data_IF_695269829162
#
_entry.id   IF_695269829162
#
_cell.length_a   1.000
_cell.length_b   1.000
_cell.length_c   1.000
_cell.angle_alpha   90.00
_cell.angle_beta   90.00
_cell.angle_gamma   90.00
#
_symmetry.space_group_name_H-M   'P 1'
#
loop_
_entity.id
_entity.type
_entity.pdbx_description
1 polymer ?
#
# COMPACT_ATOMS: atom_id res chain seq x y z
N UNK A 1 1.32 46.62 -24.56
CA UNK A 1 -0.47 45.61 -24.36
C UNK A 1 0.19 44.27 -23.98
N UNK A 2 1.10 43.40 -25.18
CA UNK A 2 1.45 42.12 -25.41
C UNK A 2 1.97 41.54 -23.41
N UNK A 3 3.02 42.56 -23.20
CA UNK A 3 3.90 42.27 -22.09
C UNK A 3 2.33 41.67 -20.41
N UNK A 4 1.68 42.57 -20.27
CA UNK A 4 1.03 42.10 -19.45
C UNK A 4 0.19 41.03 -20.00
N UNK A 5 -0.49 40.36 -20.97
CA UNK A 5 -0.78 39.73 -21.18
C UNK A 5 0.01 38.11 -21.13
N UNK A 6 1.20 38.28 -21.26
CA UNK A 6 1.68 37.26 -21.39
C UNK A 6 2.11 36.74 -19.46
N UNK A 7 2.93 38.35 -18.92
CA UNK A 7 2.47 37.89 -17.39
C UNK A 7 1.08 37.45 -17.14
N UNK A 8 0.30 37.46 -16.92
CA UNK A 8 -1.03 37.08 -16.61
C UNK A 8 -1.40 35.37 -16.96
N UNK A 9 -0.53 35.07 -18.18
CA UNK A 9 -0.87 33.95 -19.01
C UNK A 9 0.36 32.98 -18.17
N UNK A 10 1.51 33.47 -17.61
CA UNK A 10 2.52 32.93 -16.57
C UNK A 10 1.85 32.80 -15.35
N UNK A 11 1.45 33.63 -15.04
CA UNK A 11 0.78 33.53 -13.53
C UNK A 11 -0.23 32.27 -13.28
N UNK A 12 -1.55 32.46 -14.26
CA UNK A 12 -2.15 30.89 -14.13
C UNK A 12 -1.43 30.00 -14.37
N UNK A 13 -0.20 29.76 -14.88
CA UNK A 13 0.42 28.65 -15.44
C UNK A 13 0.83 27.96 -13.79
N UNK A 14 1.53 29.58 -13.30
CA UNK A 14 2.28 28.91 -11.86
C UNK A 14 1.15 28.51 -10.60
N UNK A 15 0.07 29.23 -10.70
CA UNK A 15 -1.33 28.83 -9.60
C UNK A 15 -1.32 27.48 -10.14
N UNK A 16 -1.58 27.27 -11.26
CA UNK A 16 -2.30 25.93 -11.67
C UNK A 16 -1.21 24.83 -11.43
N UNK A 17 0.05 24.77 -11.68
CA UNK A 17 0.96 24.44 -10.95
C UNK A 17 1.01 24.11 -9.38
N UNK A 18 1.09 25.06 -8.69
CA UNK A 18 0.71 25.19 -7.12
C UNK A 18 -0.39 24.30 -6.81
N UNK A 19 -1.68 24.30 -7.20
CA UNK A 19 -2.60 23.91 -6.89
C UNK A 19 -2.62 22.26 -7.23
N UNK A 20 -1.68 21.70 -8.00
CA UNK A 20 -1.34 20.65 -8.42
C UNK A 20 -0.52 19.79 -7.43
N UNK A 21 0.32 20.39 -7.38
CA UNK A 21 1.55 20.14 -6.22
C UNK A 21 0.71 20.72 -4.63
N UNK A 22 -0.16 21.24 -4.48
CA UNK A 22 -0.69 21.14 -3.23
C UNK A 22 -1.92 20.16 -3.16
N UNK A 23 -2.73 19.48 -3.93
CA UNK A 23 -3.55 18.56 -3.89
C UNK A 23 -2.51 16.71 -3.76
N UNK A 24 -1.56 17.13 -4.78
CA UNK A 24 -0.61 16.06 -4.08
C UNK A 24 0.02 15.60 -2.83
N UNK A 25 0.34 16.59 -2.39
CA UNK A 25 0.87 16.74 -0.88
C UNK A 25 -0.23 16.36 -0.23
N UNK A 26 -1.24 16.84 0.21
CA UNK A 26 -2.50 16.83 0.50
C UNK A 26 -3.04 15.17 0.47
N UNK A 27 -2.94 14.38 -0.75
CA UNK A 27 -3.34 13.01 -0.75
C UNK A 27 -2.29 12.29 -0.33
N UNK A 28 -0.96 12.51 -0.60
CA UNK A 28 0.45 11.67 0.08
C UNK A 28 0.17 11.99 1.48
N UNK A 29 -0.18 12.86 2.13
CA UNK A 29 -0.27 13.37 3.81
C UNK A 29 -1.32 12.15 4.20
N UNK A 30 -2.79 11.99 3.54
CA UNK A 30 -3.88 11.14 3.68
C UNK A 30 -2.96 9.60 3.59
N UNK A 31 -2.44 9.35 2.50
CA UNK A 31 -1.99 8.14 2.32
C UNK A 31 -1.00 7.25 3.60
N UNK A 32 -0.30 8.67 4.15
CA UNK A 32 0.78 8.26 5.33
C UNK A 32 0.41 7.65 6.46
N UNK A 33 -1.00 8.57 6.58
CA UNK A 33 -2.15 8.49 7.76
C UNK A 33 -2.72 7.24 7.60
N UNK A 34 -3.37 6.82 6.60
CA UNK A 34 -3.93 5.39 5.90
C UNK A 34 -2.98 4.53 6.30
N UNK A 35 -1.61 4.30 5.85
CA UNK A 35 -1.01 3.44 5.80
C UNK A 35 -0.51 2.93 7.46
N UNK A 36 -0.01 4.41 8.09
CA UNK A 36 0.20 4.57 9.57
C UNK A 36 -1.47 3.57 10.24
N UNK A 37 -2.24 3.77 10.08
CA UNK A 37 -3.85 3.47 10.85
C UNK A 37 -3.90 1.47 10.56
N UNK A 38 -3.47 1.48 8.98
CA UNK A 38 -3.16 -0.23 8.84
C UNK A 38 -2.06 -0.75 9.41
N UNK A 39 -0.71 -0.42 9.59
CA UNK A 39 0.11 -0.83 10.38
C UNK A 39 -0.57 -1.04 11.89
N UNK A 40 -0.96 -0.06 12.73
CA UNK A 40 -1.80 -0.31 13.84
C UNK A 40 -2.32 -0.87 13.99
N UNK A 41 -3.90 -1.19 13.37
CA UNK A 41 -4.82 -2.21 12.49
C UNK A 41 -4.25 -3.66 12.64
N UNK A 42 -2.66 -3.58 11.98
CA UNK A 42 -2.32 -5.24 11.94
C UNK A 42 -2.07 -5.58 13.11
N UNK A 43 -0.96 -4.65 13.76
CA UNK A 43 -0.86 -5.09 15.15
C UNK A 43 -1.80 -5.50 16.47
N UNK A 44 -2.91 -4.39 16.27
CA UNK A 44 -4.10 -4.77 17.34
C UNK A 44 -4.60 -6.50 16.82
N UNK A 45 -4.54 -6.48 15.78
CA UNK A 45 -5.12 -7.56 15.06
C UNK A 45 -4.70 -8.86 15.49
N UNK A 46 -3.35 -8.61 15.09
CA UNK A 46 -2.13 -9.59 15.67
C UNK A 46 -1.90 -10.13 17.00
N UNK A 47 -2.51 -9.32 18.08
CA UNK A 47 -2.28 -9.05 19.80
C UNK A 47 -3.47 -10.07 20.16
N UNK A 48 -4.88 -9.53 19.33
CA UNK A 48 -6.69 -10.12 19.71
C UNK A 48 -6.07 -11.59 18.86
N UNK A 49 -5.47 -11.62 18.01
CA UNK A 49 -5.18 -12.99 17.78
C UNK A 49 -4.47 -14.12 19.02
N UNK A 50 -3.30 -13.55 19.34
CA UNK A 50 -2.51 -14.11 20.25
C UNK A 50 -3.27 -14.37 21.57
N UNK A 51 -4.05 -13.70 21.86
CA UNK A 51 -4.82 -13.28 23.74
C UNK A 51 -6.02 -14.67 22.92
N UNK A 52 -6.40 -14.61 22.05
CA UNK A 52 -7.03 -15.52 21.62
C UNK A 52 -6.81 -16.90 21.67
N UNK A 53 -5.67 -17.45 21.41
CA UNK A 53 -4.56 -18.59 21.56
C UNK A 53 -4.38 -18.70 22.82
N UNK A 54 -4.07 -17.76 23.23
CA UNK A 54 -3.59 -17.90 25.43
C UNK A 54 -5.28 -18.42 25.96
N UNK A 55 -6.31 -18.14 25.20
CA UNK A 55 -7.21 -18.46 25.56
C UNK A 55 -7.92 -19.75 25.34
N UNK A 56 -6.92 -20.48 24.83
CA UNK A 56 -7.12 -22.02 24.22
C UNK A 56 -8.07 -21.88 23.18
N UNK A 57 -8.32 -20.91 22.37
CA UNK A 57 -8.92 -21.10 21.12
C UNK A 57 -7.52 -21.51 19.82
N UNK A 58 -7.91 -22.72 19.34
CA UNK A 58 -7.18 -23.12 18.12
C UNK A 58 -7.57 -22.53 16.96
N UNK A 59 -6.40 -22.91 16.07
CA UNK A 59 -6.68 -22.31 14.75
C UNK A 59 -7.61 -22.65 14.05
N UNK A 60 -8.44 -23.47 14.31
CA UNK A 60 -9.56 -24.13 13.37
C UNK A 60 -10.67 -23.92 13.60
N UNK A 61 -11.14 -23.68 14.98
CA UNK A 61 -11.90 -23.02 15.60
C UNK A 61 -11.85 -21.31 14.96
N UNK A 62 -11.25 -21.05 15.14
CA UNK A 62 -10.89 -19.36 14.52
C UNK A 62 -11.09 -18.95 13.46
N UNK A 63 -10.59 -20.32 12.00
CA UNK A 63 -10.65 -20.29 11.05
C UNK A 63 -12.37 -20.45 10.69
N UNK A 64 -13.21 -21.32 11.47
CA UNK A 64 -14.46 -21.76 11.61
C UNK A 64 -15.38 -20.51 10.92
N UNK A 65 -14.65 -19.70 12.76
CA UNK A 65 -14.99 -18.28 13.08
C UNK A 65 -14.98 -17.44 12.19
N UNK A 66 -14.24 -17.78 10.80
CA UNK A 66 -14.22 -16.42 9.65
C UNK A 66 -12.74 -15.76 10.35
N UNK A 67 -12.11 -15.85 11.49
CA UNK A 67 -11.34 -15.42 11.84
C UNK A 67 -9.11 -15.81 10.79
N UNK A 68 -8.79 -15.11 10.64
CA UNK A 68 -7.72 -15.52 10.15
C UNK A 68 -6.22 -15.58 10.69
N UNK A 69 -5.07 -16.17 10.60
CA UNK A 69 -3.64 -16.25 11.17
C UNK A 69 -3.19 -14.94 10.33
N UNK A 70 -2.76 -14.07 11.54
CA UNK A 70 -2.35 -12.45 10.91
C UNK A 70 -0.90 -12.93 9.56
N UNK A 71 0.15 -13.71 9.88
CA UNK A 71 1.04 -14.34 9.32
C UNK A 71 1.32 -15.24 8.33
N UNK A 72 -0.25 -15.52 7.94
CA UNK A 72 -0.56 -17.09 7.20
C UNK A 72 -0.83 -16.30 5.82
N UNK A 73 0.55 -15.32 5.09
CA UNK A 73 0.74 -14.51 3.79
C UNK A 73 1.14 -15.87 3.50
N UNK A 74 -0.16 -16.15 2.84
CA UNK A 74 -0.51 -17.87 1.95
C UNK A 74 1.18 -18.22 1.27
N UNK A 75 2.02 -19.10 1.59
CA UNK A 75 2.56 -19.67 1.04
C UNK A 75 2.38 -19.55 -0.43
N UNK A 76 3.69 -17.68 -0.85
CA UNK A 76 3.18 -18.17 -2.39
C UNK A 76 4.59 -19.15 -2.64
N UNK A 77 3.62 -20.10 -3.33
CA UNK A 77 4.50 -21.69 -3.89
C UNK A 77 5.52 -20.47 -5.09
N UNK A 78 7.09 -20.48 -4.81
CA UNK A 78 7.52 -20.09 -5.66
C UNK A 78 7.31 -20.76 -7.13
N UNK A 79 6.78 -19.99 -7.90
CA UNK A 79 6.94 -20.45 -9.39
C UNK A 79 8.13 -21.12 -9.78
N UNK A 80 8.29 -22.33 -10.28
CA UNK A 80 9.69 -23.20 -10.74
C UNK A 80 10.13 -22.19 -11.96
N UNK A 81 11.68 -21.67 -11.60
CA UNK A 81 12.52 -20.82 -12.38
C UNK A 81 12.11 -21.66 -13.78
N UNK A 82 12.02 -21.00 -14.48
CA UNK A 82 12.13 -21.76 -16.17
C UNK A 82 13.51 -22.20 -16.54
N UNK A 83 13.90 -23.14 -16.91
CA UNK A 83 15.07 -23.68 -17.35
C UNK A 83 15.37 -22.30 -18.46
N UNK A 84 16.92 -21.75 -18.75
CA UNK A 84 17.21 -21.26 -19.53
C UNK A 84 17.37 -21.66 -20.70
N UNK A 85 16.87 -21.03 -21.76
CA UNK A 85 17.17 -21.63 -23.27
C UNK A 85 19.04 -22.21 -23.54
N UNK A 86 19.50 -22.95 -23.93
CA UNK A 86 20.73 -23.22 -24.69
C UNK A 86 20.75 -21.67 -25.83
N UNK A 87 21.81 -20.76 -25.83
CA UNK A 87 22.07 -20.41 -26.91
C UNK A 87 23.06 -21.43 -27.95
N UNK A 88 21.99 -21.41 -29.24
CA UNK A 88 22.96 -22.12 -30.57
C UNK A 88 23.68 -21.32 -30.68
N UNK A 89 24.57 -21.42 -30.91
CA UNK A 89 25.22 -20.54 -31.87
C UNK A 89 25.63 -21.49 -33.15
N UNK A 90 25.59 -21.47 -34.57
CA UNK A 90 25.50 -22.15 -35.52
C UNK A 90 25.51 -21.44 -36.81
#
# INVERSE_FOLDING_TARGET
MEDAMSDDHRQRILDELGAKLQARRVVLDQLADAAAHLEAAQAAYRNAYKAAVEAGWDSAELAKAGVREPDKRGARRRAPRRPAEPTSEG
#
